data_IF_656150207756
#
_entry.id   IF_656150207756
#
_cell.length_a   1.000
_cell.length_b   1.000
_cell.length_c   1.000
_cell.angle_alpha   90.00
_cell.angle_beta   90.00
_cell.angle_gamma   90.00
#
_symmetry.space_group_name_H-M   'P 1'
#
loop_
_entity.id
_entity.type
_entity.pdbx_description
1 polymer ?
#
# COMPACT_ATOMS: atom_id res chain seq x y z
N UNK A 1 -36.98 -14.20 2.23
CA UNK A 1 -38.09 -14.12 1.16
C UNK A 1 -38.25 -13.88 0.25
N UNK A 2 -37.69 -13.22 -1.09
CA UNK A 2 -37.75 -12.25 -2.51
C UNK A 2 -38.76 -12.34 -3.37
N UNK A 3 -39.89 -13.60 -2.84
CA UNK A 3 -41.07 -13.98 -3.42
C UNK A 3 -40.35 -14.48 -5.12
N UNK A 4 -39.24 -14.78 -5.56
CA UNK A 4 -39.02 -14.79 -6.54
C UNK A 4 -40.08 -16.66 -7.06
N UNK A 5 -40.63 -16.90 -7.93
CA UNK A 5 -41.18 -17.78 -8.69
C UNK A 5 -40.58 -19.25 -8.32
N UNK A 6 -41.11 -20.20 -8.13
CA UNK A 6 -40.52 -21.53 -8.39
C UNK A 6 -41.79 -22.26 -8.70
N UNK A 7 -41.69 -22.16 -9.97
CA UNK A 7 -42.42 -22.84 -10.98
C UNK A 7 -42.45 -24.16 -11.69
N UNK A 8 -41.46 -24.63 -11.15
CA UNK A 8 -41.13 -26.39 -11.68
C UNK A 8 -41.02 -26.75 -12.61
N UNK A 9 -40.92 -25.59 -13.44
CA UNK A 9 -40.62 -25.92 -15.16
C UNK A 9 -39.14 -26.03 -15.43
N UNK A 10 -38.56 -26.51 -16.36
CA UNK A 10 -37.20 -26.23 -17.08
C UNK A 10 -36.62 -24.90 -17.34
N UNK A 11 -36.77 -23.96 -17.10
CA UNK A 11 -36.58 -22.69 -17.04
C UNK A 11 -36.19 -22.39 -15.59
N UNK A 12 -36.41 -22.82 -14.72
CA UNK A 12 -35.37 -22.15 -13.39
C UNK A 12 -34.31 -22.27 -13.14
N UNK A 13 -33.37 -21.11 -13.51
CA UNK A 13 -32.01 -20.98 -13.75
C UNK A 13 -31.54 -20.59 -11.74
N UNK A 14 -30.51 -20.96 -12.05
CA UNK A 14 -29.66 -20.48 -10.23
C UNK A 14 -30.28 -19.07 -9.56
N UNK A 15 -30.20 -18.10 -11.13
CA UNK A 15 -30.09 -16.62 -10.98
C UNK A 15 -31.72 -16.22 -10.54
N UNK A 16 -32.79 -16.78 -11.53
CA UNK A 16 -33.68 -16.66 -11.49
C UNK A 16 -35.05 -16.99 -10.35
N UNK A 17 -34.06 -18.13 -9.30
CA UNK A 17 -34.43 -17.88 -8.25
C UNK A 17 -34.16 -17.44 -6.91
N UNK A 18 -32.88 -16.17 -7.24
CA UNK A 18 -32.65 -15.64 -6.62
C UNK A 18 -32.41 -14.27 -6.66
N UNK A 19 -32.90 -13.95 -7.41
CA UNK A 19 -33.50 -12.18 -8.30
C UNK A 19 -32.54 -10.56 -7.48
N UNK A 20 -32.40 -11.03 -5.67
CA UNK A 20 -31.76 -10.39 -4.96
C UNK A 20 -30.02 -9.98 -5.45
N UNK A 21 -29.16 -11.49 -6.70
CA UNK A 21 -27.72 -11.29 -6.74
C UNK A 21 -28.02 -10.05 -7.95
N UNK A 22 -29.36 -9.60 -8.42
CA UNK A 22 -29.15 -8.18 -9.52
C UNK A 22 -28.43 -7.25 -8.87
N UNK A 23 -28.77 -7.04 -7.60
CA UNK A 23 -28.60 -6.02 -6.66
C UNK A 23 -26.78 -5.75 -6.52
N UNK A 24 -26.39 -7.16 -6.50
CA UNK A 24 -24.54 -7.26 -6.27
C UNK A 24 -23.77 -6.70 -7.42
N UNK A 25 -22.92 -5.41 -7.28
CA UNK A 25 -22.02 -5.30 -7.52
C UNK A 25 -21.04 -6.42 -8.33
N UNK A 26 -20.51 -7.38 -7.61
CA UNK A 26 -19.82 -8.59 -8.28
C UNK A 26 -20.82 -9.00 -9.32
N UNK A 27 -21.56 -9.44 -8.89
CA UNK A 27 -22.48 -10.15 -9.96
C UNK A 27 -22.79 -9.45 -10.88
N UNK A 28 -22.82 -8.11 -10.96
CA UNK A 28 -23.08 -7.32 -12.19
C UNK A 28 -21.80 -7.52 -13.06
N UNK A 29 -20.44 -7.43 -12.46
CA UNK A 29 -19.53 -7.47 -13.34
C UNK A 29 -19.14 -9.01 -13.92
N UNK A 30 -19.34 -10.22 -12.98
CA UNK A 30 -19.31 -11.27 -13.51
C UNK A 30 -20.37 -11.36 -14.74
N UNK A 31 -21.74 -10.88 -14.63
CA UNK A 31 -22.19 -11.08 -15.76
C UNK A 31 -22.29 -10.41 -17.30
N UNK A 32 -21.27 -8.93 -16.31
CA UNK A 32 -20.66 -8.63 -18.35
C UNK A 32 -19.42 -9.18 -18.74
N UNK A 33 -18.64 -9.76 -17.87
CA UNK A 33 -18.12 -10.26 -18.83
C UNK A 33 -18.61 -11.83 -19.21
N UNK A 34 -19.32 -12.05 -18.60
CA UNK A 34 -20.37 -13.42 -19.39
C UNK A 34 -21.11 -13.55 -20.77
N UNK A 35 -21.64 -12.28 -20.42
CA UNK A 35 -22.54 -11.44 -21.83
C UNK A 35 -21.68 -11.09 -22.87
N UNK A 36 -20.26 -10.93 -22.93
CA UNK A 36 -19.49 -10.50 -23.36
C UNK A 36 -18.35 -11.84 -24.16
N UNK A 37 -18.09 -12.84 -23.27
CA UNK A 37 -17.35 -13.99 -23.85
C UNK A 37 -17.67 -14.88 -23.95
N UNK A 38 -19.17 -15.22 -23.11
CA UNK A 38 -20.10 -16.13 -23.06
C UNK A 38 -19.45 -17.55 -22.39
N UNK A 39 -18.32 -17.18 -21.12
CA UNK A 39 -17.80 -17.80 -20.25
C UNK A 39 -17.33 -16.72 -18.88
N UNK A 40 -16.87 -17.37 -18.09
CA UNK A 40 -16.32 -16.42 -16.84
C UNK A 40 -15.13 -16.44 -16.32
N UNK A 41 -14.31 -17.12 -17.45
CA UNK A 41 -13.08 -17.69 -16.86
C UNK A 41 -11.87 -15.85 -16.21
N UNK A 42 -12.52 -15.40 -17.46
CA UNK A 42 -11.54 -14.08 -17.10
C UNK A 42 -12.16 -12.72 -16.05
N UNK A 43 -12.99 -13.38 -15.08
CA UNK A 43 -13.15 -13.16 -14.01
C UNK A 43 -12.94 -13.32 -12.73
N UNK A 44 -12.18 -12.42 -11.85
CA UNK A 44 -11.34 -12.87 -10.27
C UNK A 44 -12.10 -11.93 -9.45
N UNK A 45 -12.57 -13.09 -8.25
CA UNK A 45 -13.46 -12.91 -7.08
C UNK A 45 -12.14 -12.53 -6.10
N UNK A 46 -12.25 -11.56 -5.76
CA UNK A 46 -11.63 -10.74 -3.96
C UNK A 46 -12.77 -11.10 -2.57
N UNK A 47 -12.44 -12.55 -2.43
CA UNK A 47 -13.44 -12.84 -1.57
C UNK A 47 -12.60 -12.81 0.26
N UNK A 48 -13.30 -12.13 1.12
CA UNK A 48 -13.33 -11.70 2.63
C UNK A 48 -14.18 -13.49 3.60
N UNK A 49 -13.64 -14.49 3.44
CA UNK A 49 -14.47 -15.72 3.58
C UNK A 49 -14.21 -15.29 5.56
N UNK A 50 -15.26 -15.44 6.48
CA UNK A 50 -15.06 -15.30 7.82
C UNK A 50 -13.95 -16.54 8.15
N UNK A 51 -14.36 -18.17 8.08
CA UNK A 51 -13.25 -19.17 8.07
C UNK A 51 -11.71 -18.97 7.88
N UNK A 52 -11.34 -18.53 7.25
CA UNK A 52 -10.64 -18.30 6.34
C UNK A 52 -9.67 -16.88 7.14
N UNK A 53 -10.89 -16.15 7.63
CA UNK A 53 -9.77 -14.43 8.90
C UNK A 53 -10.10 -15.38 9.60
N UNK A 54 -10.87 -16.42 10.70
CA UNK A 54 -10.71 -16.48 11.45
C UNK A 54 -9.68 -17.88 11.85
N UNK A 55 -9.02 -18.31 10.82
CA UNK A 55 -7.99 -19.41 11.12
C UNK A 55 -6.59 -18.74 11.32
N UNK A 56 -6.31 -17.36 10.14
CA UNK A 56 -5.30 -16.65 10.12
C UNK A 56 -5.08 -16.27 11.66
N UNK A 57 -6.42 -15.71 12.65
CA UNK A 57 -6.31 -14.85 13.65
C UNK A 57 -5.67 -16.06 14.98
N UNK A 58 -6.49 -17.30 14.39
CA UNK A 58 -6.08 -18.27 15.42
C UNK A 58 -4.52 -18.60 15.42
N UNK A 59 -3.96 -18.78 14.05
CA UNK A 59 -2.22 -18.98 14.12
C UNK A 59 -1.87 -17.85 14.27
N UNK A 60 -2.15 -16.42 14.17
CA UNK A 60 -1.18 -15.27 14.34
C UNK A 60 -1.39 -15.51 15.98
N UNK A 61 -2.34 -15.48 16.63
CA UNK A 61 -2.69 -15.18 18.23
C UNK A 61 -1.79 -16.51 18.67
N UNK A 62 -1.95 -17.69 18.45
CA UNK A 62 -1.11 -18.74 19.03
C UNK A 62 0.25 -18.75 18.63
N UNK A 63 0.81 -17.99 17.45
CA UNK A 63 2.16 -18.01 17.77
C UNK A 63 2.75 -17.14 17.92
N UNK A 64 1.97 -15.49 18.32
CA UNK A 64 2.51 -14.59 19.30
C UNK A 64 2.50 -14.99 20.58
N UNK A 65 1.39 -15.96 21.05
CA UNK A 65 1.45 -17.16 22.44
C UNK A 65 2.94 -17.43 22.67
N UNK A 66 3.02 -18.44 21.71
CA UNK A 66 4.16 -19.72 22.05
C UNK A 66 5.92 -19.46 21.70
N UNK A 67 5.73 -17.96 20.46
CA UNK A 67 6.77 -17.64 20.05
C UNK A 67 7.00 -16.09 20.54
N UNK A 68 6.79 -15.57 21.28
CA UNK A 68 6.51 -14.15 21.50
C UNK A 68 7.89 -13.28 20.98
N UNK A 69 9.13 -14.05 20.67
CA UNK A 69 10.81 -13.27 20.01
C UNK A 69 10.06 -12.99 18.82
N UNK A 70 9.51 -14.02 18.12
CA UNK A 70 9.38 -14.57 16.48
C UNK A 70 8.18 -13.24 16.05
N UNK A 71 9.08 -11.76 16.14
CA UNK A 71 8.37 -10.78 15.16
C UNK A 71 7.51 -11.61 13.78
N UNK A 72 6.44 -11.13 13.38
CA UNK A 72 6.02 -11.73 11.92
C UNK A 72 6.75 -10.92 11.41
N UNK A 73 7.10 -11.82 9.99
CA UNK A 73 8.00 -10.69 8.96
C UNK A 73 7.33 -10.10 8.46
N UNK A 74 7.80 -8.81 9.21
CA UNK A 74 7.50 -7.26 8.57
C UNK A 74 7.93 -7.83 7.33
N UNK A 75 7.41 -7.02 5.88
CA UNK A 75 8.09 -7.16 4.77
C UNK A 75 9.05 -6.29 5.42
N UNK A 76 10.29 -6.30 5.00
CA UNK A 76 11.24 -5.36 4.56
C UNK A 76 11.33 -4.30 4.23
N UNK A 77 9.96 -3.75 5.45
CA UNK A 77 9.96 -2.21 4.87
C UNK A 77 11.73 -1.88 5.94
N UNK A 78 12.59 -1.23 5.45
CA UNK A 78 14.11 -1.00 6.77
C UNK A 78 13.31 -0.24 7.30
N UNK A 79 13.64 0.46 8.65
CA UNK A 79 13.14 1.28 9.47
C UNK A 79 12.70 2.62 8.39
N UNK A 80 11.70 3.31 8.10
CA UNK A 80 12.00 4.40 7.08
C UNK A 80 12.69 5.52 7.55
N UNK A 81 13.53 5.33 7.06
CA UNK A 81 15.15 6.04 7.82
C UNK A 81 14.56 7.30 7.15
N UNK A 82 13.64 8.55 7.68
CA UNK A 82 13.62 10.06 6.88
C UNK A 82 15.31 10.42 6.85
N UNK A 83 15.08 10.83 5.51
CA UNK A 83 16.25 11.52 4.93
C UNK A 83 17.14 10.40 4.03
N UNK A 84 17.13 9.21 3.60
CA UNK A 84 17.98 8.44 3.44
C UNK A 84 16.97 8.19 2.27
N UNK A 85 17.36 9.45 0.93
CA UNK A 85 17.31 9.24 -0.61
C UNK A 85 17.52 8.37 -1.44
N UNK A 86 18.92 7.85 -0.78
CA UNK A 86 19.41 6.93 -1.93
C UNK A 86 19.62 5.93 -1.50
N UNK A 87 18.88 5.37 -0.71
CA UNK A 87 18.52 4.05 0.09
C UNK A 87 19.33 3.25 0.30
N UNK A 88 20.60 3.97 0.81
CA UNK A 88 21.57 3.31 1.48
C UNK A 88 21.94 2.92 3.04
N UNK A 89 20.72 3.18 3.61
CA UNK A 89 20.70 2.89 4.85
C UNK A 89 21.59 4.02 6.23
N UNK A 90 22.00 4.76 5.32
CA UNK A 90 22.43 6.18 5.99
C UNK A 90 21.94 7.41 5.37
N UNK A 91 22.09 8.07 6.81
CA UNK A 91 21.26 10.08 5.86
C UNK A 91 22.64 10.90 6.44
N UNK A 92 23.35 10.84 4.83
CA UNK A 92 24.59 11.33 4.73
C UNK A 92 24.40 12.70 3.63
N UNK A 93 25.24 13.67 3.15
CA UNK A 93 25.54 14.87 2.07
C UNK A 93 24.69 13.95 0.84
N UNK A 94 25.40 12.93 0.32
CA UNK A 94 25.21 11.95 -0.64
C UNK A 94 23.44 11.92 -1.20
N UNK A 95 22.94 12.03 0.07
CA UNK A 95 21.16 12.23 -0.32
C UNK A 95 20.49 12.90 -0.32
N UNK A 96 21.07 14.65 0.37
CA UNK A 96 21.02 15.92 -0.11
C UNK A 96 21.36 15.77 -1.58
N UNK A 97 22.33 15.12 -2.20
CA UNK A 97 22.84 15.47 -3.57
C UNK A 97 21.91 14.69 -4.54
N UNK A 98 21.69 13.60 -4.03
CA UNK A 98 20.60 12.46 -5.23
C UNK A 98 19.17 13.47 -5.39
N UNK A 99 18.60 13.57 -3.83
CA UNK A 99 17.23 14.66 -3.71
C UNK A 99 17.67 16.26 -5.68
N UNK A 100 18.79 17.00 -4.86
CA UNK A 100 18.95 17.69 -5.50
C UNK A 100 18.98 17.56 -7.38
N UNK A 101 19.60 16.41 -7.61
CA UNK A 101 19.82 15.77 -9.30
C UNK A 101 18.80 15.13 -9.30
N UNK A 102 17.71 14.74 -8.75
CA UNK A 102 16.34 14.38 -8.77
C UNK A 102 15.60 15.85 -9.37
N UNK A 103 15.84 16.91 -8.66
CA UNK A 103 14.66 18.07 -8.92
C UNK A 103 15.48 18.67 -10.20
N UNK A 104 16.96 19.00 -10.08
CA UNK A 104 17.74 19.04 -11.30
C UNK A 104 17.19 18.07 -12.83
N UNK A 105 17.39 16.88 -12.80
CA UNK A 105 16.93 16.34 -14.01
C UNK A 105 16.35 15.01 -13.60
N UNK A 106 15.03 14.61 -13.09
CA UNK A 106 14.29 13.56 -12.91
C UNK A 106 14.67 12.31 -14.20
N UNK A 107 14.52 12.65 -15.40
CA UNK A 107 14.79 12.01 -16.22
C UNK A 107 16.08 11.15 -15.79
N UNK A 108 16.76 11.76 -15.54
CA UNK A 108 18.55 10.92 -15.81
C UNK A 108 18.82 10.43 -14.52
N UNK A 109 18.29 10.89 -12.80
CA UNK A 109 18.23 10.61 -12.07
C UNK A 109 16.91 10.59 -11.25
N UNK A 110 16.66 9.54 -11.51
CA UNK A 110 14.89 9.25 -11.06
C UNK A 110 15.40 8.48 -9.83
N UNK A 111 14.33 8.68 -8.73
CA UNK A 111 14.40 8.44 -7.32
C UNK A 111 13.67 6.90 -7.36
N UNK A 112 14.23 6.10 -6.68
CA UNK A 112 13.25 5.10 -6.35
C UNK A 112 12.04 5.61 -5.62
N UNK A 113 11.04 4.44 -5.82
CA UNK A 113 9.62 5.10 -4.83
C UNK A 113 10.03 5.30 -3.34
N UNK A 114 10.44 3.75 -2.68
CA UNK A 114 11.14 4.27 -1.63
C UNK A 114 12.09 5.59 -1.24
N UNK A 115 12.95 5.64 -1.97
CA UNK A 115 14.17 6.87 -2.01
C UNK A 115 12.77 8.33 -2.13
N UNK A 116 11.55 8.65 -2.92
CA UNK A 116 11.05 9.31 -2.77
C UNK A 116 10.08 9.98 -1.40
N UNK A 117 9.80 8.86 -0.62
CA UNK A 117 9.09 8.39 0.08
C UNK A 117 10.19 8.58 1.42
N UNK A 118 11.26 8.34 1.77
CA UNK A 118 12.00 8.81 2.44
C UNK A 118 12.98 9.94 2.43
N UNK A 119 12.92 10.54 1.39
CA UNK A 119 13.53 12.00 0.97
C UNK A 119 12.95 12.79 1.50
N UNK A 120 11.37 12.80 1.54
CA UNK A 120 10.27 13.36 1.89
C UNK A 120 10.28 13.53 3.52
N UNK A 121 11.00 14.54 3.77
CA UNK A 121 11.25 14.38 5.47
C UNK A 121 10.64 16.29 5.98
N UNK A 122 11.12 17.23 4.98
CA UNK A 122 10.59 18.45 5.85
C UNK A 122 9.11 18.82 4.81
N UNK A 123 7.98 18.37 5.87
CA UNK A 123 6.41 19.11 5.43
C UNK A 123 6.37 17.95 4.45
N UNK A 124 6.47 16.32 5.14
CA UNK A 124 5.90 15.29 4.15
C UNK A 124 4.81 15.33 3.78
N UNK A 125 5.03 14.90 2.39
CA UNK A 125 3.60 14.92 1.22
C UNK A 125 3.75 15.95 0.30
N UNK A 126 4.23 17.08 0.47
CA UNK A 126 4.14 17.80 -0.55
C UNK A 126 5.49 17.69 -1.65
N UNK A 127 5.67 16.17 -1.04
CA UNK A 127 6.63 15.40 -2.38
C UNK A 127 8.26 15.59 -2.13
N UNK A 128 9.37 15.21 -2.86
CA UNK A 128 10.91 15.68 -2.85
C UNK A 128 10.79 17.28 -3.70
N UNK A 129 11.43 17.93 -2.41
CA UNK A 129 11.51 19.14 -2.81
C UNK A 129 13.09 19.94 -2.25
N UNK A 130 13.56 21.23 -2.75
CA UNK A 130 14.75 21.43 -2.23
C UNK A 130 14.76 21.54 -0.49
N UNK A 131 13.67 21.47 -0.11
CA UNK A 131 13.92 21.82 1.38
C UNK A 131 14.60 20.47 2.00
N UNK A 132 14.13 19.32 1.68
CA UNK A 132 14.37 18.44 2.02
C UNK A 132 16.33 18.25 1.86
N UNK A 133 16.78 18.38 0.86
CA UNK A 133 18.25 18.07 0.92
C UNK A 133 18.96 19.16 1.71
N UNK A 134 18.21 20.80 2.15
CA UNK A 134 18.50 21.16 3.39
C UNK A 134 18.42 20.42 5.00
N UNK A 135 17.24 20.05 5.02
CA UNK A 135 17.19 19.00 6.04
C UNK A 135 18.07 17.88 6.09
N UNK A 136 18.45 17.59 4.92
CA UNK A 136 19.28 16.50 5.08
C UNK A 136 21.06 16.85 5.39
N UNK A 137 21.12 18.09 4.88
CA UNK A 137 22.54 18.61 5.22
C UNK A 137 22.50 19.29 6.52
N UNK A 138 21.56 19.32 6.93
CA UNK A 138 21.53 20.00 8.57
C UNK A 138 21.44 18.75 9.84
N UNK A 139 21.26 17.44 9.40
CA UNK A 139 21.63 16.17 9.89
C UNK A 139 22.77 15.79 9.67
N UNK A 140 23.20 16.37 8.47
CA UNK A 140 25.07 15.42 7.95
C UNK A 140 25.74 16.56 9.01
N UNK A 141 25.84 18.07 9.10
CA UNK A 141 26.32 18.77 9.73
C UNK A 141 25.77 18.27 11.41
N UNK A 142 25.03 17.84 11.94
CA UNK A 142 24.51 17.24 13.33
C UNK A 142 23.87 18.45 13.72
N UNK A 143 23.54 19.60 13.21
CA UNK A 143 22.53 20.64 13.49
C UNK A 143 21.20 20.09 14.46
N UNK A 144 20.57 19.32 13.83
CA UNK A 144 19.55 18.48 13.72
C UNK A 144 19.51 17.05 13.96
N UNK A 145 18.69 15.94 14.69
CA UNK A 145 19.26 14.69 14.71
C UNK A 145 18.46 14.14 13.28
N UNK A 146 18.73 13.21 13.61
CA UNK A 146 17.65 11.78 12.03
C UNK A 146 16.57 11.83 13.15
N UNK A 147 16.68 11.54 14.37
CA UNK A 147 15.26 10.90 15.16
C UNK A 147 14.38 12.56 15.27
N UNK A 148 14.57 13.58 14.68
CA UNK A 148 13.99 14.75 14.94
C UNK A 148 12.94 14.51 13.41
N UNK A 149 12.90 14.38 12.25
CA UNK A 149 12.54 13.82 11.09
C UNK A 149 11.00 13.28 11.42
N UNK A 150 9.90 13.59 10.73
CA UNK A 150 9.93 14.56 10.18
C UNK A 150 9.53 16.47 10.60
N UNK A 151 10.15 17.09 10.08
CA UNK A 151 10.41 18.44 10.51
C UNK A 151 9.72 19.03 9.75
N UNK A 152 8.94 20.26 10.32
CA UNK A 152 8.06 21.17 9.55
C UNK A 152 9.29 22.30 9.06
N UNK A 153 9.22 22.83 7.53
CA UNK A 153 10.40 24.19 7.01
C UNK A 153 10.65 25.48 7.89
N UNK A 154 9.44 25.73 8.99
CA UNK A 154 9.66 26.92 10.10
C UNK A 154 10.45 26.04 11.40
N UNK A 155 10.70 24.77 10.83
CA UNK A 155 11.95 24.19 12.23
C UNK A 155 13.57 23.79 11.34
N UNK A 156 13.25 24.35 10.31
CA UNK A 156 14.73 24.44 9.35
C UNK A 156 15.24 25.80 9.47
N UNK A 157 14.59 27.03 9.78
CA UNK A 157 15.19 28.64 9.31
C UNK A 157 15.86 29.03 10.92
#
# INVERSE_FOLDING_TARGET
PDGSPLDGSTKNTFSSIRQKYAEDSMYQDCKNVYDATGETKDYYYKLHRFWHMGDALITTGTMALLYPEVLPFGGDEPPTLLGDANVDDKVTISDAVAILQHLANSNKYGLKEEGKNRGDCVDRGDGITGQDAAGVQLVDASVIKQTDFPITADQLS
#
